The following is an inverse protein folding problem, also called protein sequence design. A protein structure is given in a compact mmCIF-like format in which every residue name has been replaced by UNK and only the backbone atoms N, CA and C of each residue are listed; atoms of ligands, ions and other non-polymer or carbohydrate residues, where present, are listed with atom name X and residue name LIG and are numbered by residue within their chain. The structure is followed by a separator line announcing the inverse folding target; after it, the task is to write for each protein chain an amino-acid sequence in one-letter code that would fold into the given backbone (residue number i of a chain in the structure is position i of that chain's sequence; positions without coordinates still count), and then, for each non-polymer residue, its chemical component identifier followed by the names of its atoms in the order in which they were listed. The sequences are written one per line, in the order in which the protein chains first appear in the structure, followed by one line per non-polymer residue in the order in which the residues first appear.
data_IF_521392993677
#
_entry.id   IF_521392993677
#
_cell.length_a   1.000
_cell.length_b   1.000
_cell.length_c   1.000
_cell.angle_alpha   90.00
_cell.angle_beta   90.00
_cell.angle_gamma   90.00
#
_symmetry.space_group_name_H-M   'P 1'
#
loop_
_entity.id
_entity.type
_entity.pdbx_description
1 polymer ?
#
# COMPACT_ATOMS: atom_id res chain seq x y z
N UNK A 1 48.16 37.00 38.62
CA UNK A 1 47.35 35.52 38.65
C UNK A 1 46.51 36.29 39.88
N UNK A 2 45.07 36.29 39.37
CA UNK A 2 44.49 36.40 40.29
C UNK A 2 43.41 35.00 41.04
N UNK A 3 43.83 35.21 42.31
CA UNK A 3 42.97 33.37 43.01
C UNK A 3 41.47 33.53 42.26
N UNK A 4 41.04 32.34 41.64
CA UNK A 4 39.53 32.44 41.47
C UNK A 4 38.61 32.54 42.45
N UNK A 5 38.95 32.67 44.11
CA UNK A 5 38.24 32.60 45.50
C UNK A 5 38.07 34.03 45.28
N UNK A 6 38.14 35.66 44.57
CA UNK A 6 37.84 36.61 45.27
C UNK A 6 37.82 37.71 44.16
N UNK A 7 36.37 37.28 43.51
CA UNK A 7 35.76 38.22 42.45
C UNK A 7 34.76 38.87 43.51
N UNK A 8 35.45 40.33 43.40
CA UNK A 8 34.63 41.29 44.19
C UNK A 8 33.70 42.62 43.34
N UNK A 9 32.82 42.98 43.74
CA UNK A 9 32.29 44.41 43.07
C UNK A 9 33.28 45.30 43.64
N UNK A 10 33.16 46.50 42.57
CA UNK A 10 33.99 47.78 42.48
C UNK A 10 33.83 47.98 44.30
N UNK A 11 32.39 47.98 44.76
CA UNK A 11 32.63 48.79 45.43
C UNK A 11 33.24 48.20 47.02
N UNK A 12 32.59 46.58 47.03
CA UNK A 12 33.80 46.21 48.19
C UNK A 12 35.32 45.67 47.75
N UNK A 13 35.74 46.00 46.21
CA UNK A 13 37.19 46.26 46.53
C UNK A 13 37.94 47.20 47.18
N UNK A 14 36.68 48.67 46.62
CA UNK A 14 37.58 50.00 47.53
C UNK A 14 37.44 50.49 48.96
N UNK A 15 36.56 49.20 49.18
CA UNK A 15 36.09 49.24 50.64
C UNK A 15 36.71 47.70 51.33
N UNK A 16 38.08 47.38 50.98
CA UNK A 16 38.56 46.37 51.54
C UNK A 16 37.79 45.26 51.70
N UNK A 17 36.36 45.06 51.67
CA UNK A 17 35.38 44.00 52.66
C UNK A 17 35.89 42.60 52.21
N UNK A 18 35.49 41.48 52.39
CA UNK A 18 35.11 40.38 51.58
C UNK A 18 33.68 40.51 50.57
N UNK A 19 33.61 40.39 49.72
CA UNK A 19 32.58 40.43 49.09
C UNK A 19 31.49 39.68 49.47
N UNK A 20 30.00 39.73 50.02
CA UNK A 20 29.23 38.49 49.69
C UNK A 20 28.42 38.11 48.39
N UNK A 21 28.58 38.70 47.47
CA UNK A 21 27.94 37.90 46.03
C UNK A 21 28.37 37.11 45.46
N UNK A 22 27.88 36.30 45.44
CA UNK A 22 28.44 34.68 44.86
C UNK A 22 29.01 35.37 42.97
N UNK A 23 29.46 35.36 42.82
CA UNK A 23 30.32 35.60 41.22
C UNK A 23 30.85 34.08 40.51
N UNK A 24 30.18 34.61 39.27
CA UNK A 24 30.06 33.18 38.23
C UNK A 24 31.63 33.30 38.27
N UNK A 25 32.24 31.97 38.08
CA UNK A 25 34.07 31.89 37.91
C UNK A 25 33.94 32.42 36.24
N UNK A 26 35.47 31.95 35.88
CA UNK A 26 35.77 31.90 34.34
C UNK A 26 35.36 30.53 33.82
N UNK A 27 35.64 29.69 34.38
CA UNK A 27 35.22 27.97 33.84
C UNK A 27 33.38 28.18 33.99
N UNK A 28 32.67 28.73 34.69
CA UNK A 28 31.31 28.17 34.51
C UNK A 28 30.70 29.41 33.46
N UNK A 29 31.55 30.49 33.21
CA UNK A 29 31.02 31.27 31.90
C UNK A 29 32.27 30.79 30.32
N UNK A 30 32.82 29.89 30.35
CA UNK A 30 33.78 29.23 29.42
C UNK A 30 31.98 27.99 29.28
N UNK A 31 32.40 27.19 30.00
CA UNK A 31 31.53 25.97 29.82
C UNK A 31 29.86 26.59 29.30
N UNK A 32 29.59 27.80 29.55
CA UNK A 32 28.37 28.32 29.34
C UNK A 32 28.31 28.69 27.37
N UNK A 33 29.47 28.94 27.15
CA UNK A 33 29.95 29.76 26.06
C UNK A 33 30.49 28.25 25.10
N UNK A 34 30.57 27.50 25.32
CA UNK A 34 31.36 26.07 24.77
C UNK A 34 29.77 25.51 24.34
N UNK A 35 28.97 25.43 25.37
CA UNK A 35 27.34 24.50 25.53
C UNK A 35 26.60 25.47 24.26
N UNK A 36 26.71 26.41 24.67
CA UNK A 36 26.40 27.77 23.14
C UNK A 36 26.86 27.32 21.89
N UNK A 37 28.05 27.46 21.74
CA UNK A 37 28.80 26.73 20.12
C UNK A 37 28.19 25.15 19.99
N UNK A 38 28.08 24.84 20.82
CA UNK A 38 27.70 23.42 20.33
C UNK A 38 25.89 23.03 20.85
N UNK A 39 25.57 24.25 20.80
CA UNK A 39 23.71 24.18 20.11
C UNK A 39 23.67 24.37 19.04
N UNK A 40 24.56 25.77 18.89
CA UNK A 40 24.69 26.25 17.81
C UNK A 40 24.79 25.46 16.32
N UNK A 41 25.81 24.74 16.75
CA UNK A 41 26.41 23.30 15.53
C UNK A 41 25.36 22.41 15.23
N UNK A 42 24.92 22.32 16.14
CA UNK A 42 23.97 20.96 15.96
C UNK A 42 22.59 21.62 15.25
N UNK A 43 22.32 22.87 15.35
CA UNK A 43 21.19 23.87 15.06
C UNK A 43 21.97 23.70 13.66
N UNK A 44 22.45 24.01 13.45
CA UNK A 44 23.31 24.55 11.93
C UNK A 44 23.02 23.12 11.12
N UNK A 45 23.45 21.78 11.84
CA UNK A 45 23.48 20.83 11.09
C UNK A 45 22.12 20.04 10.86
N UNK A 46 21.34 20.35 11.88
CA UNK A 46 19.65 20.36 11.79
C UNK A 46 19.19 20.73 10.66
N UNK A 47 18.88 21.98 10.78
CA UNK A 47 18.38 23.03 9.45
C UNK A 47 18.89 22.53 8.07
N UNK A 48 20.06 22.43 7.84
CA UNK A 48 20.77 21.55 6.46
C UNK A 48 20.07 20.66 6.23
N UNK A 49 20.07 19.40 7.49
CA UNK A 49 18.83 17.76 6.70
C UNK A 49 17.78 18.37 6.67
N UNK A 50 17.09 19.10 7.35
CA UNK A 50 15.58 19.38 7.26
C UNK A 50 15.87 20.02 5.55
N UNK A 51 16.50 21.06 5.05
CA UNK A 51 16.59 21.61 4.03
C UNK A 51 17.04 20.38 2.77
N UNK A 52 17.51 19.57 3.58
CA UNK A 52 17.87 18.37 2.37
C UNK A 52 16.48 17.27 2.17
N UNK A 53 15.60 17.07 3.10
CA UNK A 53 14.36 16.56 3.47
C UNK A 53 13.63 17.11 2.53
N UNK A 54 13.14 18.64 2.63
CA UNK A 54 12.29 18.83 2.26
C UNK A 54 12.44 19.09 0.48
N UNK A 55 13.96 19.41 0.24
CA UNK A 55 14.26 19.16 -1.50
C UNK A 55 13.80 18.00 -2.04
N UNK A 56 13.87 16.93 -0.97
CA UNK A 56 13.60 15.33 -1.82
C UNK A 56 11.94 15.07 -1.29
N UNK A 57 11.89 15.71 -0.32
CA UNK A 57 9.96 16.04 -0.77
C UNK A 57 9.71 16.29 -1.59
N UNK A 58 9.69 17.85 -2.42
CA UNK A 58 9.05 18.35 -3.11
C UNK A 58 9.54 17.87 -4.80
N UNK A 59 10.40 16.99 -4.95
CA UNK A 59 11.03 15.45 -5.78
C UNK A 59 10.00 14.85 -5.30
N UNK A 60 9.68 14.10 -5.01
CA UNK A 60 8.83 12.69 -4.55
C UNK A 60 7.31 13.54 -5.34
N UNK A 61 6.88 14.84 -4.06
CA UNK A 61 5.39 15.47 -4.74
C UNK A 61 5.53 15.78 -6.35
N UNK A 62 6.66 16.03 -7.36
CA UNK A 62 6.38 16.21 -8.74
C UNK A 62 6.24 15.14 -9.33
N UNK A 63 6.87 14.25 -8.72
CA UNK A 63 6.78 12.40 -9.04
C UNK A 63 5.77 11.95 -9.29
N UNK A 64 5.02 11.89 -8.11
CA UNK A 64 3.50 11.75 -7.26
C UNK A 64 2.52 12.74 -8.86
N UNK A 65 2.57 13.91 -8.65
CA UNK A 65 1.61 14.68 -9.50
C UNK A 65 2.08 14.10 -11.34
N UNK A 66 3.15 13.66 -11.97
CA UNK A 66 3.30 12.97 -12.97
C UNK A 66 2.65 11.84 -12.90
N UNK A 67 2.91 11.11 -12.13
CA UNK A 67 2.45 9.70 -12.62
C UNK A 67 0.84 9.61 -12.23
N UNK A 68 0.16 10.61 -11.20
CA UNK A 68 -1.11 10.44 -11.41
C UNK A 68 -1.78 11.20 -12.72
N UNK A 69 -1.05 12.21 -13.77
CA UNK A 69 -1.55 12.38 -14.76
C UNK A 69 -1.26 11.55 -15.73
N UNK A 70 -0.35 10.47 -15.93
CA UNK A 70 0.00 9.66 -16.67
C UNK A 70 -0.98 8.07 -16.71
N UNK A 71 -1.67 7.82 -14.93
CA UNK A 71 -2.49 7.44 -14.80
C UNK A 71 -3.68 7.70 -15.89
N UNK A 72 -4.10 8.69 -15.62
CA UNK A 72 -5.34 9.15 -15.90
C UNK A 72 -5.46 9.08 -16.98
N UNK A 73 -4.28 9.86 -17.74
CA UNK A 73 -4.28 9.67 -19.39
C UNK A 73 -4.33 8.28 -20.24
N UNK A 74 -3.79 7.08 -19.22
CA UNK A 74 -3.59 6.08 -19.83
C UNK A 74 -5.18 5.23 -19.37
N UNK A 75 -5.65 5.59 -18.88
CA UNK A 75 -7.19 4.99 -18.46
C UNK A 75 -8.34 5.81 -19.48
N UNK A 76 -8.23 7.39 -19.86
CA UNK A 76 -8.98 7.66 -20.86
C UNK A 76 -8.47 7.15 -22.46
N UNK A 77 -6.81 7.13 -22.46
CA UNK A 77 -7.05 5.60 -23.86
C UNK A 77 -7.27 4.89 -23.99
N UNK A 78 -7.56 3.90 -22.85
CA UNK A 78 -7.83 2.56 -22.73
C UNK A 78 -9.32 2.73 -22.79
N UNK A 79 -10.29 3.79 -22.54
CA UNK A 79 -11.48 3.84 -22.87
C UNK A 79 -11.76 4.44 -24.13
N UNK A 80 -10.98 5.15 -24.63
CA UNK A 80 -10.99 5.11 -25.93
C UNK A 80 -10.51 4.15 -26.95
N UNK A 81 -10.05 3.16 -26.59
CA UNK A 81 -9.75 2.12 -27.83
C UNK A 81 -10.72 0.94 -27.62
N UNK A 82 -11.30 1.13 -26.14
CA UNK A 82 -12.57 -0.17 -26.24
C UNK A 82 -14.23 0.12 -26.99
N UNK A 83 -13.86 2.04 -26.50
CA UNK A 83 -14.95 2.39 -27.37
C UNK A 83 -14.45 2.17 -29.27
N UNK A 84 -13.19 2.53 -29.24
CA UNK A 84 -13.10 2.15 -31.00
C UNK A 84 -13.47 0.74 -31.30
N UNK A 85 -13.30 -0.40 -30.61
CA UNK A 85 -13.32 -1.75 -30.83
C UNK A 85 -15.07 -1.60 -31.04
N UNK A 86 -15.08 -1.47 -30.31
CA UNK A 86 -16.93 -1.33 -29.78
C UNK A 86 -17.45 -1.56 -31.05
N UNK A 87 -17.27 0.00 -31.52
CA UNK A 87 -18.10 0.73 -32.86
C UNK A 87 -17.56 -0.49 -34.17
N UNK A 88 -15.84 -1.13 -34.29
CA UNK A 88 -15.29 -1.63 -34.86
C UNK A 88 -16.64 -3.09 -35.50
N UNK A 89 -16.79 -3.69 -33.87
CA UNK A 89 -17.73 -4.57 -33.87
C UNK A 89 -19.17 -4.38 -34.43
N UNK A 90 -19.74 -3.04 -34.12
CA UNK A 90 -21.08 -2.96 -34.41
C UNK A 90 -20.98 -2.68 -35.83
N UNK A 91 -19.99 -2.21 -36.83
CA UNK A 91 -20.19 -1.94 -38.16
C UNK A 91 -19.82 -3.86 -38.71
N UNK A 92 -19.19 -4.84 -37.75
CA UNK A 92 -19.26 -5.74 -38.55
C UNK A 92 -20.19 -6.62 -38.68
N UNK A 93 -20.78 -6.27 -37.40
CA UNK A 93 -22.31 -7.07 -37.05
C UNK A 93 -23.09 -7.04 -38.24
N UNK A 94 -23.04 -5.84 -38.25
CA UNK A 94 -23.88 -5.04 -38.83
C UNK A 94 -24.19 -5.18 -40.26
N UNK A 95 -22.84 -5.41 -41.05
CA UNK A 95 -22.15 -6.03 -42.43
C UNK A 95 -22.42 -7.38 -42.56
N UNK A 96 -22.33 -8.46 -41.83
CA UNK A 96 -22.71 -9.66 -41.14
C UNK A 96 -23.81 -9.98 -40.16
N UNK A 97 -24.66 -10.21 -39.87
CA UNK A 97 -25.66 -9.95 -39.24
C UNK A 97 -25.63 -11.61 -38.58
N UNK A 98 -25.51 -12.07 -37.44
CA UNK A 98 -25.67 -13.25 -36.77
C UNK A 98 -27.35 -13.85 -37.10
N UNK A 99 -27.01 -15.19 -37.94
CA UNK A 99 -28.53 -15.85 -38.51
C UNK A 99 -29.00 -16.05 -37.04
N UNK A 100 -30.47 -16.50 -36.80
CA UNK A 100 -31.02 -16.35 -35.52
C UNK A 100 -30.82 -18.22 -35.01
N UNK A 101 -30.24 -19.01 -35.51
CA UNK A 101 -29.84 -20.23 -35.06
C UNK A 101 -28.48 -20.03 -34.75
N UNK A 102 -27.25 -19.11 -34.80
CA UNK A 102 -26.15 -18.61 -34.46
C UNK A 102 -26.50 -17.81 -33.11
N UNK A 103 -27.59 -16.62 -33.13
CA UNK A 103 -28.00 -15.96 -31.78
C UNK A 103 -28.45 -17.75 -30.56
N UNK A 104 -29.50 -18.20 -31.56
CA UNK A 104 -29.71 -19.75 -30.46
C UNK A 104 -29.03 -20.39 -29.47
N UNK A 105 -28.17 -20.75 -30.11
CA UNK A 105 -26.66 -21.35 -29.47
C UNK A 105 -25.96 -20.42 -28.53
N UNK A 106 -25.89 -19.01 -29.04
CA UNK A 106 -24.63 -18.34 -27.98
C UNK A 106 -25.83 -18.23 -26.97
N UNK A 107 -27.59 -17.84 -26.89
CA UNK A 107 -28.06 -17.52 -25.92
C UNK A 107 -27.79 -18.76 -25.08
N UNK A 108 -28.48 -20.05 -25.51
CA UNK A 108 -27.99 -21.28 -24.64
C UNK A 108 -26.91 -21.32 -24.01
N UNK A 109 -25.84 -21.00 -24.68
CA UNK A 109 -24.20 -21.56 -23.75
C UNK A 109 -24.02 -19.73 -22.61
N UNK A 110 -24.67 -18.57 -23.11
CA UNK A 110 -24.87 -17.89 -22.03
C UNK A 110 -25.50 -18.49 -20.78
N UNK A 111 -26.78 -18.77 -21.25
CA UNK A 111 -27.27 -19.60 -20.00
C UNK A 111 -26.75 -20.35 -19.16
N UNK A 112 -26.32 -21.04 -19.35
CA UNK A 112 -25.12 -22.56 -18.87
C UNK A 112 -24.39 -21.83 -18.58
N UNK A 113 -23.63 -20.68 -19.11
CA UNK A 113 -22.61 -20.27 -18.04
C UNK A 113 -22.93 -19.58 -17.07
N UNK A 114 -24.43 -18.99 -16.52
CA UNK A 114 -24.86 -18.15 -15.91
C UNK A 114 -25.13 -19.15 -14.70
N UNK A 115 -25.59 -20.85 -15.18
CA UNK A 115 -26.11 -21.53 -14.20
C UNK A 115 -24.86 -22.01 -13.63
N UNK A 116 -23.49 -22.34 -14.32
CA UNK A 116 -22.56 -22.73 -13.51
C UNK A 116 -21.69 -21.63 -12.96
N UNK A 117 -22.09 -20.83 -12.89
CA UNK A 117 -21.24 -19.25 -12.18
C UNK A 117 -22.37 -19.18 -10.54
N UNK A 118 -23.65 -19.42 -10.95
CA UNK A 118 -24.44 -19.62 -9.96
C UNK A 118 -24.61 -20.83 -9.10
N UNK A 119 -24.26 -22.18 -9.43
CA UNK A 119 -24.24 -23.27 -9.09
C UNK A 119 -22.49 -23.15 -8.19
N UNK A 120 -21.62 -22.62 -8.57
CA UNK A 120 -20.67 -22.30 -8.03
C UNK A 120 -20.33 -21.35 -6.58
N UNK A 121 -21.07 -20.70 -7.01
CA UNK A 121 -21.31 -19.70 -5.83
C UNK A 121 -22.26 -20.08 -4.81
N UNK A 122 -23.28 -20.66 -5.24
CA UNK A 122 -24.13 -21.35 -4.26
C UNK A 122 -23.43 -22.78 -3.34
N UNK A 123 -22.84 -23.44 -4.05
CA UNK A 123 -21.51 -24.60 -3.31
C UNK A 123 -20.75 -23.84 -2.95
N UNK A 124 -20.10 -22.37 -2.81
CA UNK A 124 -19.46 -22.05 -1.77
C UNK A 124 -19.57 -21.50 -0.45
N UNK A 125 -20.89 -20.76 -0.83
CA UNK A 125 -22.18 -20.58 0.06
C UNK A 125 -22.64 -21.83 1.07
N UNK A 126 -22.41 -22.68 0.63
CA UNK A 126 -23.07 -23.46 1.62
C UNK A 126 -22.10 -24.02 2.26
N UNK A 127 -20.89 -24.38 1.28
CA UNK A 127 -19.30 -24.79 2.41
C UNK A 127 -19.14 -23.58 3.50
N UNK A 128 -19.33 -22.65 3.07
CA UNK A 128 -19.15 -21.60 4.28
C UNK A 128 -20.16 -21.41 5.60
N UNK A 129 -21.11 -21.95 5.21
CA UNK A 129 -22.45 -21.70 5.96
C UNK A 129 -22.33 -23.53 6.96
N UNK A 130 -21.52 -24.21 6.24
CA UNK A 130 -21.22 -25.32 6.98
C UNK A 130 -20.09 -25.59 7.90
N UNK A 131 -18.95 -24.72 7.49
CA UNK A 131 -17.62 -24.74 8.22
C UNK A 131 -17.99 -23.45 9.53
N UNK A 132 -19.41 -22.93 9.30
CA UNK A 132 -20.37 -21.91 10.59
C UNK A 132 -20.67 -22.81 11.57
N UNK A 133 -21.56 -24.15 11.00
CA UNK A 133 -21.84 -24.86 11.97
C UNK A 133 -22.04 -26.45 11.34
N UNK A 134 -21.02 -27.22 12.01
CA UNK A 134 -20.65 -28.48 11.22
C UNK A 134 -22.12 -29.47 12.22
N UNK A 135 -22.88 -29.04 12.60
CA UNK A 135 -23.76 -30.23 12.69
C UNK A 135 -25.01 -30.12 12.04
N UNK A 136 -24.93 -29.22 11.30
CA UNK A 136 -26.09 -29.37 9.88
C UNK A 136 -25.93 -29.40 8.56
N UNK A 137 -25.65 -31.11 8.73
CA UNK A 137 -24.96 -31.75 7.13
C UNK A 137 -26.78 -30.97 6.23
N UNK A 138 -26.21 -30.89 5.07
CA UNK A 138 -27.18 -30.36 4.15
C UNK A 138 -27.58 -31.72 3.67
N UNK A 139 -28.73 -31.95 3.44
CA UNK A 139 -29.48 -33.30 3.85
C UNK A 139 -29.06 -33.64 1.68
N UNK A 140 -29.43 -33.34 0.89
CA UNK A 140 -28.26 -33.29 -0.61
C UNK A 140 -27.30 -33.50 -1.28
N UNK A 141 -26.33 -33.85 0.22
CA UNK A 141 -24.64 -34.38 -0.15
C UNK A 141 -25.22 -35.81 -0.21
N UNK A 142 -26.60 -37.04 0.08
CA UNK A 142 -26.15 -38.36 0.67
C UNK A 142 -27.08 -38.62 -1.05
N UNK A 143 -26.78 -37.81 -2.32
CA UNK A 143 -27.74 -38.26 -3.13
C UNK A 143 -26.80 -38.86 -4.83
N UNK A 144 -25.06 -38.65 -4.24
CA UNK A 144 -23.84 -39.08 -5.63
C UNK A 144 -23.10 -40.01 -4.95
N UNK A 145 -23.45 -40.93 -4.26
CA UNK A 145 -22.73 -42.03 -3.95
C UNK A 145 -23.48 -42.94 -4.09
N UNK A 146 -23.72 -43.19 -5.79
CA UNK A 146 -24.32 -44.52 -5.99
C UNK A 146 -24.06 -44.62 -7.76
N UNK A 147 -23.20 -45.76 -7.33
CA UNK A 147 -22.56 -46.52 -8.86
C UNK A 147 -21.60 -45.58 -9.92
N UNK A 148 -20.15 -45.65 -9.40
CA UNK A 148 -19.23 -45.52 -10.59
C UNK A 148 -18.67 -46.93 -10.18
N UNK A 149 -19.44 -47.89 -11.01
CA UNK A 149 -18.72 -49.31 -10.86
C UNK A 149 -17.56 -48.64 -12.15
N UNK A 150 -16.23 -48.60 -11.95
CA UNK A 150 -15.35 -48.72 -12.39
C UNK A 150 -14.96 -49.82 -13.28
N UNK A 151 -15.54 -49.75 -14.18
CA UNK A 151 -14.48 -50.87 -15.13
C UNK A 151 -13.65 -50.23 -16.25
N UNK A 152 -12.32 -50.83 -15.22
CA UNK A 152 -11.25 -50.70 -15.73
C UNK A 152 -10.63 -50.98 -17.46
N UNK A 153 -10.54 -50.26 -18.36
CA UNK A 153 -10.22 -50.90 -19.48
C UNK A 153 -9.05 -51.52 -19.79
N UNK A 154 -8.96 -53.20 -20.45
CA UNK A 154 -8.36 -54.20 -20.03
C UNK A 154 -7.19 -53.73 -20.95
N UNK A 155 -5.90 -53.62 -20.83
CA UNK A 155 -4.71 -53.48 -21.43
C UNK A 155 -4.46 -54.88 -21.92
N UNK A 156 -4.11 -54.41 -23.41
CA UNK A 156 -3.85 -55.56 -24.31
C UNK A 156 -2.63 -56.02 -23.86
N UNK A 157 -2.55 -57.30 -23.69
CA UNK A 157 -1.47 -58.14 -23.07
C UNK A 157 -0.82 -58.32 -24.35
N UNK A 158 0.69 -57.79 -24.81
CA UNK A 158 1.30 -57.92 -26.20
C UNK A 158 1.52 -59.74 -26.51
N UNK A 159 1.95 -60.00 -27.76
CA UNK A 159 2.36 -61.17 -28.05
C UNK A 159 2.94 -60.50 -29.43
N UNK A 160 4.23 -60.34 -29.61
CA UNK A 160 4.83 -61.21 -30.26
C UNK A 160 5.15 -61.25 -31.79
#
# INVERSE_FOLDING_TARGET
MMSEDKAKCAACTYRGRPCERRFHSEKEWNDLKNAEDKVKSELEEAETELEKVFMAQQELFAKVRRLRKQKDFLKERGMSMRSHNQKVLEILDSKNPPTDAEVAVIDAEIMQEQLESHVLTATSGSLDAWLANPEQLPADLMGVVGDTSLELPALPRGSQ
#
